data_IF_064818831121
#
_entry.id   IF_064818831121
#
_cell.length_a   1.000
_cell.length_b   1.000
_cell.length_c   1.000
_cell.angle_alpha   90.00
_cell.angle_beta   90.00
_cell.angle_gamma   90.00
#
_symmetry.space_group_name_H-M   'P 1'
#
loop_
_entity.id
_entity.type
_entity.pdbx_description
1 polymer ?
#
# COMPACT_ATOMS: atom_id res chain seq x y z
N UNK A 1 36.63 16.08 -16.60
CA UNK A 1 35.60 16.90 -15.81
C UNK A 1 34.55 15.58 -16.41
N UNK A 2 34.01 14.58 -15.13
CA UNK A 2 33.51 13.59 -15.78
C UNK A 2 32.27 13.93 -15.48
N UNK A 3 31.73 13.14 -16.88
CA UNK A 3 30.37 13.67 -18.05
C UNK A 3 29.31 12.59 -16.59
N UNK A 4 28.76 12.83 -15.73
CA UNK A 4 27.29 12.36 -14.93
C UNK A 4 26.62 12.27 -16.42
N UNK A 5 26.77 10.83 -17.31
CA UNK A 5 25.38 10.38 -18.16
C UNK A 5 24.27 10.64 -17.44
N UNK A 6 23.36 11.18 -17.59
CA UNK A 6 22.19 11.82 -17.08
C UNK A 6 21.21 10.36 -17.57
N UNK A 7 21.41 9.73 -16.70
CA UNK A 7 20.45 8.22 -16.58
C UNK A 7 19.36 8.44 -17.04
N UNK A 8 18.63 9.20 -18.19
CA UNK A 8 17.24 9.40 -17.83
C UNK A 8 16.76 7.75 -18.30
N UNK A 9 15.49 7.83 -17.89
CA UNK A 9 14.71 6.79 -18.77
C UNK A 9 14.40 6.69 -19.81
N UNK A 10 14.64 5.75 -21.20
CA UNK A 10 14.16 6.15 -22.15
C UNK A 10 12.45 5.96 -22.50
N UNK A 11 11.81 7.04 -22.59
CA UNK A 11 10.60 7.44 -22.57
C UNK A 11 9.52 6.03 -22.81
N UNK A 12 10.18 5.00 -23.79
CA UNK A 12 8.99 4.38 -24.04
C UNK A 12 9.40 2.91 -23.24
N UNK A 13 10.28 3.24 -22.80
CA UNK A 13 10.65 1.83 -21.00
C UNK A 13 9.91 2.88 -19.89
N UNK A 14 10.11 4.34 -20.13
CA UNK A 14 9.11 4.77 -18.98
C UNK A 14 7.48 4.81 -18.80
N UNK A 15 7.12 4.47 -20.56
CA UNK A 15 5.72 4.47 -20.61
C UNK A 15 5.39 2.75 -20.26
N UNK A 16 6.07 1.81 -20.40
CA UNK A 16 5.94 0.60 -20.06
C UNK A 16 5.57 -0.05 -18.55
N UNK A 17 6.71 0.71 -17.69
CA UNK A 17 6.83 1.00 -16.17
C UNK A 17 5.21 2.04 -15.63
N UNK A 18 4.65 2.50 -16.47
CA UNK A 18 3.91 3.25 -15.96
C UNK A 18 2.44 2.47 -16.01
N UNK A 19 2.17 2.15 -17.87
CA UNK A 19 1.43 0.70 -17.70
C UNK A 19 1.23 -0.21 -16.97
N UNK A 20 2.47 -1.27 -16.62
CA UNK A 20 2.25 -1.88 -15.63
C UNK A 20 2.39 -1.74 -14.31
N UNK A 21 2.50 -0.49 -14.06
CA UNK A 21 2.15 0.28 -12.70
C UNK A 21 0.69 0.31 -11.95
N UNK A 22 -0.12 0.80 -13.16
CA UNK A 22 -1.50 1.04 -13.72
C UNK A 22 -2.64 -0.07 -13.15
N UNK A 23 -1.88 -1.23 -14.18
CA UNK A 23 -2.40 -2.65 -13.91
C UNK A 23 -2.19 -2.99 -12.98
N UNK A 24 -0.89 -3.00 -12.19
CA UNK A 24 -0.63 -3.87 -10.38
C UNK A 24 -1.51 -2.68 -9.90
N UNK A 25 -2.03 -1.78 -9.74
CA UNK A 25 -2.86 -0.75 -8.97
C UNK A 25 -4.01 -1.19 -9.28
N UNK A 26 -4.35 -1.16 -10.36
CA UNK A 26 -5.86 -2.27 -10.24
C UNK A 26 -6.11 -3.47 -9.58
N UNK A 27 -5.37 -4.66 -9.87
CA UNK A 27 -5.39 -5.60 -9.45
C UNK A 27 -4.38 -5.83 -8.44
N UNK A 28 -4.18 -6.23 -7.14
CA UNK A 28 -3.76 -6.42 -5.90
C UNK A 28 -2.46 -7.77 -6.26
N UNK A 29 -3.29 -8.93 -6.98
CA UNK A 29 -2.73 -10.20 -7.51
C UNK A 29 -1.20 -10.27 -8.45
N UNK A 30 -1.34 -8.86 -8.97
CA UNK A 30 -0.05 -8.76 -10.13
C UNK A 30 0.96 -8.28 -8.61
N UNK A 31 1.18 -7.87 -7.36
CA UNK A 31 1.82 -7.45 -6.84
C UNK A 31 2.65 -8.76 -5.89
N UNK A 32 2.88 -9.64 -6.85
CA UNK A 32 3.97 -10.85 -6.15
C UNK A 32 4.73 -10.33 -5.18
N UNK A 33 5.78 -9.68 -4.92
CA UNK A 33 6.33 -9.33 -3.89
C UNK A 33 5.62 -9.39 -2.58
N UNK A 34 4.91 -8.71 -2.61
CA UNK A 34 3.91 -7.81 -1.73
C UNK A 34 3.26 -9.22 -0.87
N UNK A 35 2.42 -9.68 -2.47
CA UNK A 35 1.40 -11.30 -1.60
C UNK A 35 2.70 -12.55 -1.18
N UNK A 36 3.77 -12.64 -1.77
CA UNK A 36 4.68 -13.48 -0.75
C UNK A 36 5.21 -13.17 0.25
N UNK A 37 5.83 -11.86 0.38
CA UNK A 37 6.14 -11.78 1.85
C UNK A 37 5.38 -11.30 3.12
N UNK A 38 4.20 -10.81 2.56
CA UNK A 38 3.18 -10.72 3.80
C UNK A 38 1.58 -11.48 3.66
N UNK A 39 2.26 -13.34 3.57
CA UNK A 39 0.98 -13.78 2.96
C UNK A 39 0.13 -14.16 4.54
N UNK A 40 1.41 -13.89 5.39
CA UNK A 40 0.83 -14.60 6.75
C UNK A 40 -0.44 -13.43 7.74
N UNK A 41 0.23 -11.89 7.48
CA UNK A 41 -0.38 -10.88 7.52
C UNK A 41 -2.16 -10.46 6.93
N UNK A 42 -1.43 -11.02 5.41
CA UNK A 42 -3.22 -10.75 4.70
C UNK A 42 -4.27 -11.69 4.87
N UNK A 43 -3.49 -13.09 5.73
CA UNK A 43 -4.51 -13.89 5.46
C UNK A 43 -4.85 -13.27 7.47
N UNK A 44 -4.30 -13.17 8.12
CA UNK A 44 -4.34 -12.64 9.88
C UNK A 44 -5.63 -11.66 9.83
N UNK A 45 -5.21 -10.64 9.17
CA UNK A 45 -5.57 -9.27 9.11
C UNK A 45 -6.64 -9.14 8.12
N UNK A 46 -7.40 -10.73 7.62
CA UNK A 46 -8.34 -10.13 6.49
C UNK A 46 -8.15 -9.16 5.55
N UNK A 47 -7.20 -9.00 4.97
CA UNK A 47 -6.64 -8.18 3.92
C UNK A 47 -6.76 -8.59 2.11
N UNK A 48 -7.38 -9.84 1.84
CA UNK A 48 -7.38 -10.72 0.64
C UNK A 48 -8.54 -10.28 0.41
N UNK A 49 -8.91 -9.64 -0.38
CA UNK A 49 -10.75 -9.37 -1.38
C UNK A 49 -11.38 -11.10 -1.55
N UNK A 50 -12.39 -11.22 -1.30
CA UNK A 50 -13.01 -12.20 -1.82
C UNK A 50 -13.25 -12.42 -3.21
N UNK A 51 -13.14 -13.73 -4.17
CA UNK A 51 -13.16 -14.13 -5.18
C UNK A 51 -15.00 -13.78 -5.70
N UNK A 52 -15.04 -13.30 -6.91
CA UNK A 52 -16.33 -12.10 -7.24
C UNK A 52 -16.22 -11.27 -7.65
N UNK A 53 -15.51 -10.04 -6.95
CA UNK A 53 -15.54 -8.65 -6.29
C UNK A 53 -14.32 -8.22 -7.61
N UNK A 54 -13.68 -8.90 -8.30
CA UNK A 54 -12.92 -8.42 -9.23
C UNK A 54 -13.06 -6.74 -9.72
N UNK A 55 -14.00 -6.57 -9.85
CA UNK A 55 -14.33 -5.14 -10.17
C UNK A 55 -14.43 -4.20 -9.46
N UNK A 56 -14.71 -4.82 -7.99
CA UNK A 56 -14.47 -3.12 -6.76
C UNK A 56 -13.28 -2.76 -6.62
N UNK A 57 -13.25 -1.51 -5.71
CA UNK A 57 -12.09 -1.18 -5.26
C UNK A 57 -11.16 -1.94 -4.26
N UNK A 58 -12.01 -3.04 -3.78
CA UNK A 58 -11.08 -3.66 -2.84
C UNK A 58 -10.05 -4.61 -3.29
N UNK A 59 -10.40 -4.65 -4.69
CA UNK A 59 -9.05 -5.37 -5.65
C UNK A 59 -7.63 -4.57 -5.70
N UNK A 60 -8.72 -3.64 -5.66
CA UNK A 60 -6.95 -2.35 -5.90
C UNK A 60 -6.04 -2.68 -5.16
N UNK A 61 -4.77 -2.60 -5.49
CA UNK A 61 -3.36 -2.79 -4.17
C UNK A 61 -3.17 -1.88 -3.40
N UNK A 62 -3.73 -0.38 -3.49
CA UNK A 62 -3.83 0.51 -2.41
C UNK A 62 -5.12 0.06 -1.47
N UNK A 63 -6.10 -0.39 -1.65
CA UNK A 63 -7.06 -1.00 -0.87
C UNK A 63 -6.29 -2.39 0.55
N UNK A 64 -5.59 -2.98 -0.38
CA UNK A 64 -4.66 -4.23 -0.06
C UNK A 64 -3.82 -3.69 1.05
N UNK A 65 -2.75 -2.78 0.59
CA UNK A 65 -1.87 -1.69 1.38
C UNK A 65 -2.20 -1.05 2.48
N UNK A 66 -3.40 0.04 2.36
CA UNK A 66 -4.22 0.27 3.61
C UNK A 66 -4.45 -0.77 4.58
N UNK A 67 -5.15 -1.61 3.90
CA UNK A 67 -5.93 -2.66 4.88
C UNK A 67 -4.26 -3.30 5.81
N UNK A 68 -3.09 -3.59 5.66
CA UNK A 68 -1.98 -3.76 6.04
C UNK A 68 -1.28 -2.24 7.05
N UNK A 69 -1.26 -1.51 6.50
CA UNK A 69 -1.31 -0.27 6.79
C UNK A 69 -2.10 -0.24 8.57
N UNK A 70 -3.22 -0.34 8.31
CA UNK A 70 -4.68 -0.73 9.28
C UNK A 70 -3.97 -1.46 10.19
N UNK A 71 -4.06 -2.68 9.68
CA UNK A 71 -3.48 -4.16 10.83
C UNK A 71 -2.10 -3.31 11.59
N UNK A 72 -0.90 -3.23 10.81
CA UNK A 72 0.31 -2.90 11.98
C UNK A 72 -0.48 -1.99 12.56
N UNK A 73 -1.08 -0.82 12.81
CA UNK A 73 -1.44 0.46 13.66
C UNK A 73 -2.18 -0.61 14.49
N UNK A 74 -3.21 -1.09 14.00
CA UNK A 74 -4.17 -1.81 15.25
C UNK A 74 -2.87 -2.86 16.00
N UNK A 75 -2.08 -3.63 15.19
CA UNK A 75 -1.01 -4.47 15.70
C UNK A 75 -0.43 -3.40 17.32
N UNK A 76 0.13 -2.52 16.51
CA UNK A 76 1.15 -1.43 17.56
C UNK A 76 0.61 -0.79 18.75
N UNK A 77 -1.20 -0.56 18.71
CA UNK A 77 -1.94 0.11 19.41
C UNK A 77 -2.39 -0.88 20.97
N UNK A 78 -2.67 -2.25 20.23
CA UNK A 78 -2.60 -3.38 20.98
C UNK A 78 -1.34 -3.89 22.19
N UNK A 79 -0.23 -3.85 21.23
CA UNK A 79 0.92 -4.26 21.85
C UNK A 79 1.74 -3.33 22.71
N UNK A 80 1.04 -1.75 22.94
CA UNK A 80 1.61 -0.57 23.65
C UNK A 80 0.59 -0.42 24.81
N UNK A 81 -0.86 -0.99 24.66
CA UNK A 81 -1.50 -1.04 25.96
C UNK A 81 -1.23 -2.33 26.83
N UNK A 82 -1.01 -3.44 26.28
CA UNK A 82 -0.56 -4.72 27.01
C UNK A 82 0.61 -4.29 27.87
N UNK A 83 1.80 -3.49 26.84
CA UNK A 83 3.21 -3.28 27.79
C UNK A 83 2.44 -2.39 29.01
N UNK A 84 1.70 -1.27 28.84
CA UNK A 84 1.05 -0.51 30.12
C UNK A 84 0.65 -1.22 30.77
N UNK A 85 -0.46 -2.34 30.62
CA UNK A 85 -1.55 -2.98 31.60
C UNK A 85 -0.23 -4.36 32.25
N UNK A 86 0.52 -4.44 31.92
CA UNK A 86 1.36 -5.37 32.58
C UNK A 86 2.36 -4.69 33.58
N UNK A 87 2.74 -3.65 33.60
CA UNK A 87 3.35 -2.39 34.45
C UNK A 87 2.46 -2.05 35.72
N UNK A 88 1.19 -1.80 35.12
CA UNK A 88 -0.07 -1.78 36.90
C UNK A 88 -0.62 -2.84 37.45
N UNK A 89 -0.13 -3.30 38.13
CA UNK A 89 -0.50 -4.37 39.62
C UNK A 89 -2.15 -4.49 39.58
N UNK A 90 -2.58 -3.33 39.16
CA UNK A 90 -4.04 -3.24 39.77
C UNK A 90 -5.36 -3.49 38.41
N UNK A 91 -3.76 -3.54 37.00
CA UNK A 91 -4.96 -3.48 35.46
C UNK A 91 -5.28 -4.97 35.61
N UNK A 92 -6.88 -4.59 34.97
CA UNK A 92 -8.23 -5.38 35.20
C UNK A 92 -7.76 -6.28 34.13
N UNK A 93 -7.84 -7.67 34.46
CA UNK A 93 -7.38 -9.08 33.85
C UNK A 93 -7.87 -8.76 32.34
N UNK A 94 -7.37 -8.36 31.24
CA UNK A 94 -8.11 -8.30 29.94
C UNK A 94 -7.22 -9.29 29.32
N UNK A 95 -8.05 -10.34 28.26
CA UNK A 95 -7.65 -11.28 27.95
C UNK A 95 -7.14 -10.53 26.21
N UNK A 96 -6.29 -10.60 25.86
CA UNK A 96 -5.17 -9.74 24.73
C UNK A 96 -5.43 -10.86 23.09
N UNK A 97 -5.76 -10.45 22.09
CA UNK A 97 -6.03 -10.86 20.70
C UNK A 97 -4.64 -11.42 20.86
N UNK A 98 -4.06 -12.84 19.87
CA UNK A 98 -3.16 -13.48 19.42
C UNK A 98 -3.26 -12.66 18.31
N UNK A 99 -2.62 -11.87 17.83
CA UNK A 99 -2.23 -11.01 16.91
C UNK A 99 -0.90 -11.41 16.53
N UNK A 100 -0.65 -11.49 14.40
CA UNK A 100 0.25 -11.96 14.00
C UNK A 100 1.32 -10.86 14.08
N UNK A 101 2.35 -11.18 14.37
CA UNK A 101 3.21 -10.21 14.56
C UNK A 101 4.05 -9.18 12.51
N UNK A 102 4.33 -8.00 12.30
CA UNK A 102 4.33 -7.75 10.84
C UNK A 102 5.85 -8.10 10.99
N UNK A 103 6.44 -8.86 9.64
CA UNK A 103 7.83 -8.97 9.28
C UNK A 103 8.41 -8.39 9.01
N UNK A 104 9.72 -8.49 8.84
CA UNK A 104 10.48 -7.01 8.21
C UNK A 104 10.52 -6.84 6.74
N UNK A 105 10.29 -8.44 6.41
CA UNK A 105 10.11 -8.25 4.77
C UNK A 105 9.10 -7.58 4.17
N UNK A 106 7.58 -8.04 5.05
CA UNK A 106 6.74 -7.58 4.80
C UNK A 106 6.41 -6.39 5.11
N UNK A 107 6.78 -5.85 5.96
CA UNK A 107 6.90 -4.02 5.96
C UNK A 107 7.77 -3.86 5.11
N UNK A 108 8.60 -4.16 4.79
CA UNK A 108 9.76 -3.76 3.38
C UNK A 108 8.90 -3.28 2.03
N UNK A 109 8.09 -4.56 2.08
CA UNK A 109 6.74 -4.41 1.01
C UNK A 109 5.99 -3.29 0.92
N UNK A 110 5.24 -3.51 2.12
CA UNK A 110 4.14 -2.30 1.98
C UNK A 110 5.29 -1.08 1.95
N UNK A 111 5.99 -0.58 2.41
CA UNK A 111 6.64 1.01 2.15
C UNK A 111 7.26 1.06 1.13
N UNK A 112 7.43 0.05 0.08
CA UNK A 112 7.96 -0.13 -1.28
C UNK A 112 6.95 0.06 -2.01
N UNK A 113 5.63 -0.12 -2.00
CA UNK A 113 4.53 -0.36 -2.40
C UNK A 113 3.68 0.94 -2.41
N UNK A 114 4.09 1.91 -0.99
CA UNK A 114 3.02 2.96 -0.90
C UNK A 114 3.95 3.91 -1.39
N UNK A 115 5.31 3.73 -1.43
CA UNK A 115 6.40 4.43 -2.18
C UNK A 115 6.21 4.55 -3.27
N UNK A 116 6.00 3.68 -4.10
CA UNK A 116 5.67 3.13 -5.93
C UNK A 116 4.19 4.38 -5.80
N UNK A 117 3.32 4.14 -4.92
CA UNK A 117 1.87 4.88 -5.31
C UNK A 117 2.04 5.79 -5.07
N UNK A 118 2.65 7.01 -3.92
CA UNK A 118 3.03 8.29 -4.04
C UNK A 118 3.69 8.85 -5.37
N UNK A 119 4.82 7.98 -5.81
CA UNK A 119 5.46 8.46 -7.43
C UNK A 119 4.62 8.04 -8.84
N UNK A 120 3.86 7.11 -8.52
CA UNK A 120 2.45 6.86 -9.60
C UNK A 120 1.18 7.21 -9.19
N UNK A 121 0.62 8.17 -9.19
CA UNK A 121 -1.10 8.38 -8.84
C UNK A 121 -1.69 7.63 -9.44
N UNK A 122 -1.67 6.78 -10.62
CA UNK A 122 -2.54 5.66 -11.54
C UNK A 122 -2.44 4.53 -10.31
N UNK A 123 -1.69 4.38 -9.56
CA UNK A 123 -1.71 3.16 -8.68
C UNK A 123 -2.56 3.13 -7.23
N UNK A 124 -3.21 4.56 -7.42
CA UNK A 124 -4.19 4.81 -6.21
C UNK A 124 -5.73 5.17 -6.70
N UNK A 125 -5.91 5.06 -7.50
CA UNK A 125 -7.30 5.04 -8.35
C UNK A 125 -8.23 6.21 -7.29
N UNK A 126 -8.47 6.01 -6.26
CA UNK A 126 -9.26 6.61 -5.02
C UNK A 126 -8.97 7.65 -5.23
N UNK A 127 -7.50 8.80 -4.79
CA UNK A 127 -6.96 9.51 -5.38
C UNK A 127 -7.76 9.97 -5.89
N UNK A 128 -7.77 9.47 -7.23
CA UNK A 128 -7.28 10.23 -8.87
C UNK A 128 -9.17 10.42 -8.82
N UNK A 129 -10.01 9.54 -8.25
CA UNK A 129 -11.52 9.68 -7.88
C UNK A 129 -12.14 10.58 -6.72
N UNK A 130 -11.68 10.76 -6.01
CA UNK A 130 -11.88 11.67 -5.07
C UNK A 130 -11.30 13.06 -5.04
N UNK A 131 -10.39 13.17 -5.54
CA UNK A 131 -9.63 14.32 -5.90
C UNK A 131 -9.31 14.99 -7.60
N UNK A 132 -10.38 14.71 -8.21
CA UNK A 132 -10.39 14.62 -9.81
C UNK A 132 -10.64 16.32 -10.08
N UNK A 133 -11.02 17.63 -9.30
CA UNK A 133 -11.43 18.38 -9.70
C UNK A 133 -10.50 18.86 -8.54
N UNK A 134 -9.59 18.48 -7.64
CA UNK A 134 -8.27 19.09 -7.52
C UNK A 134 -7.33 19.14 -8.41
N UNK A 135 -7.10 17.64 -8.82
CA UNK A 135 -6.19 17.41 -9.45
C UNK A 135 -6.07 18.27 -10.65
N UNK A 136 -6.96 18.46 -11.29
CA UNK A 136 -7.48 19.20 -12.84
C UNK A 136 -7.30 20.45 -12.33
N UNK A 137 -7.56 21.12 -11.21
CA UNK A 137 -7.90 22.52 -10.82
C UNK A 137 -6.29 22.98 -10.48
N UNK A 138 -5.68 22.02 -9.65
CA UNK A 138 -4.37 22.67 -9.43
C UNK A 138 -2.90 21.89 -9.68
N UNK A 139 -3.01 20.17 -10.21
CA UNK A 139 -2.19 19.63 -10.43
C UNK A 139 -1.95 19.48 -12.29
N UNK A 140 -2.77 19.46 -13.10
CA UNK A 140 -2.46 19.83 -14.27
C UNK A 140 -2.32 20.93 -15.04
N UNK A 141 -0.99 21.12 -15.19
CA UNK A 141 -1.05 21.71 -16.03
C UNK A 141 -1.68 21.63 -17.42
N UNK A 142 -2.29 22.34 -18.27
CA UNK A 142 -3.13 22.07 -19.68
C UNK A 142 -2.72 20.81 -20.60
N UNK A 143 -3.74 20.08 -20.13
CA UNK A 143 -3.27 18.97 -21.02
C UNK A 143 -2.12 17.38 -20.43
N UNK A 144 -1.68 17.74 -19.60
CA UNK A 144 -0.50 16.82 -19.56
C UNK A 144 -0.44 15.96 -18.59
N UNK A 145 -1.75 15.14 -18.34
CA UNK A 145 -1.67 13.65 -17.14
C UNK A 145 -2.00 12.70 -18.20
N UNK A 146 -0.60 12.46 -18.95
CA UNK A 146 -0.52 11.04 -19.84
C UNK A 146 -1.64 10.42 -20.35
N UNK A 147 -1.61 11.25 -21.52
CA UNK A 147 -1.90 10.33 -22.65
C UNK A 147 -0.95 9.25 -22.78
#
# INVERSE_FOLDING_TARGET
MQHKEDKRMQPECARILAERAGMMGRDFRLAHPLLKQCDKELQAYRCIPQPGFEKSLQFHLSWVVLCLENGIHFYNQQEHERQQAAKDENAPKKQWPNLVVFSDECKHEMFSHREMMVQEFRMGPEVVMNCATEIDKYCSPKGDFGD
#
